data_IF_023072604982
#
_entry.id   IF_023072604982
#
_cell.length_a   1.000
_cell.length_b   1.000
_cell.length_c   1.000
_cell.angle_alpha   90.00
_cell.angle_beta   90.00
_cell.angle_gamma   90.00
#
_symmetry.space_group_name_H-M   'P 1'
#
loop_
_entity.id
_entity.type
_entity.pdbx_description
1 polymer ?
#
# COMPACT_ATOMS: atom_id res chain seq x y z
N UNK A 1 16.44 4.28 -33.94
CA UNK A 1 17.78 5.03 -33.55
C UNK A 1 17.19 5.69 -32.39
N UNK A 2 16.99 5.00 -31.21
CA UNK A 2 17.06 5.87 -29.50
C UNK A 2 17.23 4.25 -29.19
N UNK A 3 17.86 3.04 -29.34
CA UNK A 3 18.67 2.08 -29.14
C UNK A 3 20.16 2.42 -29.40
N UNK A 4 20.75 3.17 -29.41
CA UNK A 4 21.69 3.27 -29.33
C UNK A 4 23.23 4.28 -27.88
N UNK A 5 22.02 4.11 -26.83
CA UNK A 5 23.25 4.44 -25.53
C UNK A 5 23.28 3.42 -24.37
N UNK A 6 22.98 2.49 -25.05
CA UNK A 6 23.03 0.82 -24.05
C UNK A 6 24.56 1.08 -23.84
N UNK A 7 25.29 1.82 -23.84
CA UNK A 7 26.84 1.23 -23.87
C UNK A 7 27.64 2.27 -22.92
N UNK A 8 27.14 3.04 -21.57
CA UNK A 8 27.55 3.74 -20.57
C UNK A 8 27.38 3.46 -18.89
N UNK A 9 28.04 2.81 -17.91
CA UNK A 9 28.05 2.65 -17.00
C UNK A 9 26.42 2.47 -16.17
N UNK A 10 26.27 1.98 -15.35
CA UNK A 10 25.20 1.80 -14.23
C UNK A 10 24.49 3.42 -14.10
N UNK A 11 24.81 4.47 -13.99
CA UNK A 11 24.88 5.44 -13.41
C UNK A 11 24.06 6.38 -14.65
N UNK A 12 24.04 6.18 -15.91
CA UNK A 12 23.79 6.52 -17.23
C UNK A 12 22.87 6.12 -17.67
N UNK A 13 22.67 4.63 -17.66
CA UNK A 13 21.23 4.04 -17.49
C UNK A 13 20.09 4.11 -16.61
N UNK A 14 20.94 4.40 -15.08
CA UNK A 14 19.88 4.63 -14.19
C UNK A 14 19.20 6.25 -14.75
N UNK A 15 20.05 7.40 -14.80
CA UNK A 15 19.10 8.92 -15.22
C UNK A 15 18.20 8.44 -16.53
N UNK A 16 18.85 7.67 -17.55
CA UNK A 16 17.73 7.11 -18.21
C UNK A 16 16.67 6.68 -17.86
N UNK A 17 16.54 6.01 -17.50
CA UNK A 17 15.41 5.02 -16.85
C UNK A 17 14.18 6.25 -16.27
N UNK A 18 15.16 6.96 -15.07
CA UNK A 18 14.34 7.81 -14.29
C UNK A 18 13.56 9.07 -15.58
N UNK A 19 14.40 9.12 -16.35
CA UNK A 19 13.78 10.74 -17.05
C UNK A 19 12.69 9.68 -18.39
N UNK A 20 13.09 8.35 -18.38
CA UNK A 20 11.67 7.70 -19.16
C UNK A 20 10.43 8.19 -18.64
N UNK A 21 10.65 7.10 -17.07
CA UNK A 21 9.53 6.92 -16.08
C UNK A 21 8.84 8.49 -15.77
N UNK A 22 9.92 9.33 -15.88
CA UNK A 22 9.15 11.09 -15.41
C UNK A 22 8.17 11.48 -16.38
N UNK A 23 8.97 11.39 -18.03
CA UNK A 23 8.37 11.61 -19.01
C UNK A 23 6.85 11.14 -19.63
N UNK A 24 7.20 9.67 -19.28
CA UNK A 24 5.75 8.90 -19.62
C UNK A 24 4.85 9.31 -18.51
N UNK A 25 4.92 9.23 -17.07
CA UNK A 25 4.28 9.62 -15.73
C UNK A 25 3.56 11.04 -16.31
N UNK A 26 4.78 11.93 -16.44
CA UNK A 26 4.02 13.37 -16.55
C UNK A 26 2.65 13.42 -18.34
N UNK A 27 3.26 13.06 -19.27
CA UNK A 27 2.45 12.78 -20.53
C UNK A 27 1.19 12.30 -19.89
N UNK A 28 1.23 10.80 -19.12
CA UNK A 28 -0.06 10.33 -18.81
C UNK A 28 -0.83 10.72 -17.65
N UNK A 29 -0.87 11.56 -16.84
CA UNK A 29 -0.69 12.23 -15.48
C UNK A 29 -1.91 13.70 -16.21
N UNK A 30 -1.18 14.28 -17.49
CA UNK A 30 -2.07 15.66 -18.41
C UNK A 30 -3.16 14.88 -18.44
N UNK A 31 -3.32 13.29 -19.27
CA UNK A 31 -4.37 12.62 -19.84
C UNK A 31 -5.25 12.60 -18.32
N UNK A 32 -4.89 11.87 -17.65
CA UNK A 32 -5.61 11.13 -16.08
C UNK A 32 -6.47 12.62 -15.33
N UNK A 33 -5.14 13.50 -15.79
CA UNK A 33 -6.04 15.03 -14.88
C UNK A 33 -7.24 15.34 -15.45
N UNK A 34 -7.37 15.22 -17.15
CA UNK A 34 -8.66 15.69 -18.07
C UNK A 34 -9.31 14.97 -17.67
N UNK A 35 -9.13 13.85 -17.86
CA UNK A 35 -10.37 12.93 -17.57
C UNK A 35 -11.09 12.52 -16.08
N UNK A 36 -10.17 13.59 -14.93
CA UNK A 36 -10.71 13.56 -13.96
C UNK A 36 -10.20 12.22 -12.94
N UNK A 37 -9.21 11.24 -13.49
CA UNK A 37 -8.98 10.37 -13.14
C UNK A 37 -8.03 10.67 -11.84
N UNK A 38 -7.61 10.09 -10.54
CA UNK A 38 -6.50 10.44 -9.90
C UNK A 38 -5.17 10.21 -10.02
N UNK A 39 -3.77 10.94 -10.26
CA UNK A 39 -2.70 10.90 -10.87
C UNK A 39 -1.83 9.51 -10.74
N UNK A 40 -2.24 9.09 -9.46
CA UNK A 40 -1.63 7.39 -9.01
C UNK A 40 -2.00 6.44 -10.14
N UNK A 41 -3.13 6.54 -10.75
CA UNK A 41 -3.02 5.59 -11.69
C UNK A 41 -2.34 5.81 -12.58
N UNK A 42 -2.04 7.14 -13.09
CA UNK A 42 -1.42 7.30 -14.12
C UNK A 42 -0.11 6.60 -14.22
N UNK A 43 0.77 7.17 -12.67
CA UNK A 43 1.88 6.60 -12.35
C UNK A 43 1.98 5.54 -12.87
N UNK A 44 1.03 4.51 -12.14
CA UNK A 44 1.09 2.84 -12.11
C UNK A 44 1.02 2.60 -13.63
N UNK A 45 -0.06 3.01 -14.73
CA UNK A 45 0.29 2.58 -15.73
C UNK A 45 1.25 3.13 -16.27
N UNK A 46 1.95 4.16 -16.45
CA UNK A 46 2.88 4.42 -17.11
C UNK A 46 4.30 3.50 -16.68
N UNK A 47 4.24 3.12 -15.44
CA UNK A 47 4.92 1.95 -14.98
C UNK A 47 5.18 0.68 -15.97
N UNK A 48 3.83 0.27 -15.43
CA UNK A 48 3.48 -0.99 -16.67
C UNK A 48 3.71 -0.93 -18.00
N UNK A 49 3.58 0.42 -18.21
CA UNK A 49 3.35 0.39 -19.55
C UNK A 49 5.28 0.45 -20.40
N UNK A 50 5.99 0.65 -19.09
CA UNK A 50 7.67 1.08 -19.62
C UNK A 50 8.39 0.02 -19.24
N UNK A 51 7.59 -0.95 -18.29
CA UNK A 51 8.21 -2.42 -17.80
C UNK A 51 8.82 -3.37 -17.97
N UNK A 52 9.44 -4.39 -18.26
CA UNK A 52 9.96 -5.40 -19.38
C UNK A 52 9.17 -6.24 -19.59
N UNK A 53 7.23 -6.01 -19.19
CA UNK A 53 6.34 -6.78 -19.56
C UNK A 53 5.89 -6.08 -21.04
N UNK A 54 5.99 -4.72 -21.30
CA UNK A 54 5.38 -4.39 -22.22
C UNK A 54 6.66 -3.71 -23.33
N UNK A 55 6.76 -2.53 -22.64
CA UNK A 55 8.02 -1.90 -23.83
C UNK A 55 9.17 -1.74 -23.68
N UNK A 56 9.49 -3.03 -22.85
CA UNK A 56 11.27 -3.46 -21.91
C UNK A 56 11.85 -2.09 -22.25
N UNK A 57 11.43 -0.76 -22.41
CA UNK A 57 11.98 -0.15 -21.87
C UNK A 57 13.35 0.60 -20.38
N UNK A 58 12.36 0.22 -19.47
CA UNK A 58 13.21 -0.28 -18.23
C UNK A 58 13.24 -1.44 -18.02
N UNK A 59 14.13 -2.55 -17.82
CA UNK A 59 14.43 -3.51 -17.92
C UNK A 59 15.64 -3.82 -16.77
N UNK A 60 15.89 -3.35 -16.49
CA UNK A 60 17.05 -3.51 -15.29
C UNK A 60 16.71 -3.15 -13.96
N UNK A 61 16.68 -4.24 -13.05
CA UNK A 61 15.93 -4.94 -11.73
C UNK A 61 16.70 -4.20 -10.59
N UNK A 62 17.65 -3.58 -10.52
CA UNK A 62 18.90 -2.98 -9.77
C UNK A 62 18.49 -1.94 -9.89
N UNK A 63 18.01 -0.86 -10.96
CA UNK A 63 18.10 0.14 -11.24
C UNK A 63 16.63 0.65 -10.79
N UNK A 64 15.29 -0.42 -11.50
CA UNK A 64 13.97 -0.21 -11.15
C UNK A 64 13.76 -0.12 -9.09
N UNK A 65 14.41 -1.40 -8.93
CA UNK A 65 14.57 -1.16 -7.30
C UNK A 65 15.36 -0.09 -6.33
N UNK A 66 16.60 0.77 -6.81
CA UNK A 66 16.62 2.17 -6.45
C UNK A 66 15.94 2.71 -6.70
N UNK A 67 15.67 3.22 -7.81
CA UNK A 67 14.61 4.47 -7.98
C UNK A 67 13.25 4.42 -6.92
N UNK A 68 12.71 2.51 -6.84
CA UNK A 68 11.46 2.41 -6.00
C UNK A 68 11.62 2.67 -4.81
N UNK A 69 12.97 2.53 -3.99
CA UNK A 69 13.09 2.87 -2.98
C UNK A 69 13.11 4.27 -2.32
N UNK A 70 14.28 5.22 -3.67
CA UNK A 70 14.13 6.66 -3.18
C UNK A 70 12.74 7.36 -3.38
N UNK A 71 11.59 6.46 -4.22
CA UNK A 71 10.99 7.34 -4.62
C UNK A 71 9.96 7.36 -3.41
N UNK A 72 9.97 6.01 -2.93
CA UNK A 72 9.12 5.54 -1.56
C UNK A 72 9.92 5.93 -0.28
N UNK A 73 10.89 6.26 -0.09
CA UNK A 73 11.67 7.40 1.27
C UNK A 73 11.31 8.22 0.96
N UNK A 74 11.43 9.37 -0.37
CA UNK A 74 11.05 10.59 -0.39
C UNK A 74 9.53 10.85 -0.12
N UNK A 75 8.81 10.34 -0.63
CA UNK A 75 7.30 9.82 -0.53
C UNK A 75 6.76 10.06 1.18
N UNK A 76 7.77 8.98 1.48
CA UNK A 76 6.65 8.72 3.04
C UNK A 76 7.55 9.81 4.21
N UNK A 77 8.60 10.62 3.35
CA UNK A 77 9.27 11.66 4.29
C UNK A 77 8.48 13.11 4.32
N UNK A 78 8.10 12.84 2.60
CA UNK A 78 7.21 14.48 2.76
C UNK A 78 5.98 13.95 3.30
N UNK A 79 5.34 12.66 3.49
CA UNK A 79 4.02 12.82 4.43
C UNK A 79 4.11 12.89 5.47
N UNK A 80 5.97 12.43 6.03
CA UNK A 80 6.02 12.70 7.59
C UNK A 80 6.06 14.35 7.42
N UNK A 81 6.68 14.79 6.87
CA UNK A 81 6.33 16.68 6.82
C UNK A 81 5.43 17.54 7.11
N UNK A 82 4.03 16.43 6.22
CA UNK A 82 3.14 16.77 5.94
C UNK A 82 2.03 17.02 7.32
N UNK A 83 2.50 15.93 8.05
CA UNK A 83 1.13 15.35 8.82
C UNK A 83 1.73 15.86 10.75
N UNK A 84 0.80 16.99 11.30
CA UNK A 84 0.85 16.76 12.06
C UNK A 84 0.44 15.63 13.31
N UNK A 85 1.44 15.03 14.13
CA UNK A 85 1.23 13.81 14.98
C UNK A 85 0.23 14.61 15.66
N UNK A 86 -0.18 16.10 16.26
CA UNK A 86 -0.90 16.70 17.64
C UNK A 86 -1.82 16.61 17.32
N UNK A 87 -2.41 17.18 16.14
CA UNK A 87 -3.67 17.11 15.02
C UNK A 87 -4.06 15.59 15.06
N UNK A 88 -3.37 14.68 14.86
CA UNK A 88 -3.76 13.44 14.39
C UNK A 88 -4.32 13.05 15.98
N UNK A 89 -3.14 13.20 16.89
CA UNK A 89 -3.77 12.92 17.98
C UNK A 89 -5.29 13.60 18.55
N UNK A 90 -5.22 14.77 18.84
CA UNK A 90 -6.33 15.49 18.60
C UNK A 90 -7.97 15.05 18.39
N UNK A 91 -7.46 14.23 17.19
CA UNK A 91 -8.91 13.57 16.71
C UNK A 91 -9.82 13.08 17.67
N UNK A 92 -8.56 12.30 19.18
CA UNK A 92 -9.67 11.87 20.49
C UNK A 92 -9.73 10.86 20.32
N UNK A 93 -10.86 10.57 21.25
CA UNK A 93 -11.21 8.66 21.05
C UNK A 93 -11.98 8.03 20.10
N UNK A 94 -12.70 9.39 19.52
CA UNK A 94 -13.30 8.37 18.40
C UNK A 94 -12.67 7.93 16.97
N UNK A 95 -11.48 8.20 17.20
CA UNK A 95 -10.28 8.24 15.85
C UNK A 95 -9.44 6.81 16.35
N UNK A 96 -9.27 6.79 17.85
CA UNK A 96 -8.53 5.64 18.54
C UNK A 96 -9.69 4.44 18.32
N UNK A 97 -10.83 4.27 18.60
CA UNK A 97 -11.58 3.45 18.64
C UNK A 97 -12.03 3.10 17.23
N UNK A 98 -12.28 3.95 16.06
CA UNK A 98 -13.02 3.36 15.27
C UNK A 98 -11.55 3.05 14.39
N UNK A 99 -10.54 3.20 14.47
CA UNK A 99 -9.10 2.80 14.03
C UNK A 99 -8.68 1.10 14.57
N UNK A 100 -9.16 1.26 15.78
CA UNK A 100 -8.88 -0.02 16.85
C UNK A 100 -9.87 -1.17 15.99
N UNK A 101 -11.45 -0.83 15.92
CA UNK A 101 -12.68 -1.90 15.95
C UNK A 101 -12.50 -1.83 14.34
N UNK A 102 -12.31 -1.16 13.51
CA UNK A 102 -12.59 -1.54 12.44
C UNK A 102 -11.88 -2.65 11.14
N UNK A 103 -10.63 -2.70 11.87
CA UNK A 103 -9.71 -4.03 10.91
C UNK A 103 -10.33 -5.11 11.81
N UNK A 104 -10.75 -5.74 12.68
CA UNK A 104 -11.36 -6.67 13.39
C UNK A 104 -12.51 -6.93 12.77
N UNK A 105 -13.60 -5.93 12.93
CA UNK A 105 -14.97 -5.96 12.57
C UNK A 105 -14.83 -6.29 11.12
N UNK A 106 -13.77 -5.41 9.82
CA UNK A 106 -13.89 -5.89 8.56
C UNK A 106 -13.53 -7.57 8.56
N UNK A 107 -12.30 -7.63 9.44
CA UNK A 107 -12.54 -9.27 9.78
C UNK A 107 -13.12 -10.08 10.09
N UNK A 108 -13.90 -10.00 10.87
CA UNK A 108 -15.12 -10.44 11.34
C UNK A 108 -16.28 -10.79 10.11
N UNK A 109 -16.78 -9.47 10.03
CA UNK A 109 -17.78 -9.31 8.55
C UNK A 109 -17.51 -10.60 7.59
N UNK A 110 -15.68 -10.32 7.01
CA UNK A 110 -15.38 -11.29 5.81
C UNK A 110 -15.25 -12.77 5.98
N UNK A 111 -15.04 -13.02 7.35
CA UNK A 111 -14.79 -14.34 7.63
C UNK A 111 -16.66 -15.10 7.77
N UNK A 112 -17.44 -14.45 7.96
CA UNK A 112 -18.91 -14.84 8.36
C UNK A 112 -19.27 -14.85 6.87
N UNK A 113 -18.93 -14.04 6.29
CA UNK A 113 -19.55 -14.05 4.43
C UNK A 113 -18.68 -14.94 3.90
N UNK A 114 -17.65 -15.54 4.28
CA UNK A 114 -16.51 -16.96 3.18
C UNK A 114 -17.76 -18.31 4.38
N UNK A 115 -17.61 -17.80 5.82
CA UNK A 115 -18.29 -19.11 6.28
C UNK A 115 -19.63 -19.54 5.35
N UNK A 116 -20.87 -18.13 4.94
CA UNK A 116 -21.87 -18.60 4.50
C UNK A 116 -22.00 -19.04 3.22
N UNK A 117 -20.70 -18.51 2.27
CA UNK A 117 -20.14 -19.02 1.49
C UNK A 117 -19.77 -20.39 1.38
N UNK A 118 -19.30 -21.12 1.96
CA UNK A 118 -18.94 -22.55 2.23
C UNK A 118 -20.16 -23.25 2.33
N UNK A 119 -20.95 -22.59 2.75
CA UNK A 119 -22.57 -23.40 3.18
C UNK A 119 -23.07 -24.19 2.01
N UNK A 120 -23.14 -22.52 1.17
CA UNK A 120 -23.67 -22.86 -0.55
C UNK A 120 -22.95 -23.63 -1.17
N UNK A 121 -21.78 -24.76 -0.89
CA UNK A 121 -21.13 -26.05 -1.80
C UNK A 121 -20.20 -25.38 -2.59
N UNK A 122 -19.63 -24.03 -1.78
CA UNK A 122 -18.16 -23.91 -3.10
C UNK A 122 -17.55 -24.48 -2.09
N UNK A 123 -16.76 -25.75 -2.61
CA UNK A 123 -15.54 -26.23 -1.54
C UNK A 123 -14.17 -25.58 -1.50
N UNK A 124 -13.88 -24.99 -2.67
CA UNK A 124 -13.13 -24.03 -2.58
C UNK A 124 -12.81 -22.97 -0.95
N UNK A 125 -13.92 -22.60 -0.63
CA UNK A 125 -13.56 -22.41 0.60
C UNK A 125 -13.79 -23.02 2.13
N UNK A 126 -13.81 -24.37 1.32
CA UNK A 126 -14.04 -25.37 2.50
C UNK A 126 -12.50 -25.34 3.96
N UNK A 127 -11.76 -24.69 3.52
CA UNK A 127 -10.50 -25.18 3.83
C UNK A 127 -10.66 -24.57 5.29
N UNK A 128 -9.46 -24.70 6.57
CA UNK A 128 -10.37 -24.55 7.97
C UNK A 128 -9.81 -22.96 8.23
N UNK A 129 -8.94 -22.67 7.78
CA UNK A 129 -8.24 -21.59 7.68
C UNK A 129 -8.59 -20.38 6.53
N UNK A 130 -9.32 -20.87 5.53
CA UNK A 130 -9.45 -20.01 4.11
C UNK A 130 -11.20 -19.18 4.57
N UNK A 131 -11.57 -18.84 5.42
CA UNK A 131 -12.30 -18.13 6.03
C UNK A 131 -11.50 -16.68 6.57
N UNK A 132 -10.57 -17.68 7.27
CA UNK A 132 -9.80 -16.23 7.80
C UNK A 132 -8.95 -15.39 6.93
N UNK A 133 -8.13 -15.99 6.25
CA UNK A 133 -7.72 -15.65 5.44
C UNK A 133 -8.19 -14.89 4.19
N UNK A 134 -9.80 -15.00 3.59
CA UNK A 134 -10.67 -14.08 3.28
C UNK A 134 -10.71 -12.59 3.84
N UNK A 135 -11.52 -12.73 5.07
CA UNK A 135 -11.42 -11.80 6.12
C UNK A 135 -10.31 -10.94 6.40
N UNK A 136 -8.86 -11.18 6.70
CA UNK A 136 -7.68 -10.82 6.92
C UNK A 136 -7.40 -9.97 5.20
N UNK A 137 -7.53 -11.07 4.22
CA UNK A 137 -7.35 -9.71 3.00
C UNK A 137 -8.07 -9.05 2.52
N UNK A 138 -9.49 -9.37 2.93
CA UNK A 138 -10.59 -8.12 2.51
C UNK A 138 -10.56 -7.02 3.41
N UNK A 139 -10.02 -7.17 4.78
CA UNK A 139 -9.44 -6.14 5.72
C UNK A 139 -8.52 -5.20 5.41
N UNK A 140 -7.57 -5.79 4.62
CA UNK A 140 -6.57 -5.44 4.26
C UNK A 140 -6.47 -3.79 3.06
N UNK A 141 -5.31 -2.68 3.43
CA UNK A 141 -5.78 -1.70 2.46
C UNK A 141 -4.60 -1.05 2.26
N UNK A 142 -4.38 -0.89 1.36
CA UNK A 142 -3.03 0.30 0.62
C UNK A 142 -2.77 1.60 1.33
N UNK A 143 -2.13 1.59 2.59
CA UNK A 143 -1.84 2.70 3.02
C UNK A 143 -1.31 3.93 2.24
N UNK A 144 -0.19 3.80 1.28
CA UNK A 144 0.36 4.37 0.55
C UNK A 144 -0.65 5.32 -0.59
N UNK A 145 -1.34 4.41 -0.96
CA UNK A 145 -2.69 4.77 -2.15
C UNK A 145 -3.29 5.53 -1.40
N UNK A 146 -3.89 5.46 -0.58
CA UNK A 146 -5.08 6.60 0.37
C UNK A 146 -4.55 7.82 0.65
N UNK A 147 -2.98 7.80 1.44
CA UNK A 147 -2.13 8.66 2.02
C UNK A 147 -2.28 9.53 0.80
N UNK A 148 -1.15 9.27 -0.59
CA UNK A 148 -1.06 10.07 -1.78
C UNK A 148 -2.53 10.43 -2.72
N UNK A 149 -3.94 9.51 -2.12
CA UNK A 149 -4.88 10.38 -2.64
C UNK A 149 -5.11 11.76 -1.88
N UNK A 150 -5.41 11.76 -0.68
CA UNK A 150 -5.44 12.60 0.73
C UNK A 150 -4.94 13.71 0.12
N UNK A 151 -3.21 13.42 -0.08
CA UNK A 151 -2.27 14.54 -0.34
C UNK A 151 -2.65 15.29 -1.44
N UNK A 152 -2.58 14.55 -2.81
CA UNK A 152 -2.86 15.23 -4.25
C UNK A 152 -4.39 15.94 -3.99
N UNK A 153 -5.29 15.81 -3.01
CA UNK A 153 -6.66 16.47 -2.72
C UNK A 153 -6.63 17.73 -1.59
N UNK A 154 -4.98 17.82 -0.98
CA UNK A 154 -5.07 19.07 -0.40
C UNK A 154 -5.49 18.64 1.45
N UNK A 155 -6.07 17.18 1.21
CA UNK A 155 -6.84 16.59 2.74
C UNK A 155 -6.98 16.19 3.71
N UNK A 156 -5.34 15.89 3.67
CA UNK A 156 -4.57 15.12 4.71
C UNK A 156 -4.77 16.44 6.48
N UNK A 157 -4.77 17.31 6.00
CA UNK A 157 -4.84 18.28 7.45
C UNK A 157 -6.33 18.59 7.70
N UNK A 158 -7.16 17.59 6.96
CA UNK A 158 -8.92 17.53 7.17
C UNK A 158 -9.53 17.07 8.76
N UNK A 159 -10.21 17.19 9.15
CA UNK A 159 -10.83 16.19 9.93
C UNK A 159 -11.06 14.35 9.49
N UNK A 160 -11.67 14.67 8.42
CA UNK A 160 -11.27 13.37 7.39
C UNK A 160 -10.12 12.72 6.84
N UNK A 161 -9.60 13.59 6.54
CA UNK A 161 -8.02 13.47 6.52
C UNK A 161 -7.21 12.25 7.52
N UNK A 162 -7.59 13.34 8.84
CA UNK A 162 -6.73 12.80 10.03
C UNK A 162 -7.31 11.73 10.69
N UNK A 163 -8.71 11.26 10.50
CA UNK A 163 -9.15 10.39 10.79
C UNK A 163 -8.81 8.89 9.75
N UNK A 164 -8.95 8.94 8.46
CA UNK A 164 -8.05 8.34 7.63
C UNK A 164 -7.00 7.68 7.57
N UNK A 165 -6.39 8.51 7.66
CA UNK A 165 -4.44 8.20 8.40
C UNK A 165 -4.69 7.91 9.55
N UNK A 166 -5.42 8.26 10.79
CA UNK A 166 -5.78 7.38 12.34
C UNK A 166 -5.96 5.58 11.76
N UNK A 167 -6.78 5.84 10.97
CA UNK A 167 -7.39 4.34 10.93
C UNK A 167 -6.29 3.24 10.28
N UNK A 168 -5.72 4.04 8.99
CA UNK A 168 -4.58 3.65 8.24
C UNK A 168 -3.18 3.03 9.37
N UNK A 169 -2.74 4.23 10.46
CA UNK A 169 -2.11 3.64 11.00
C UNK A 169 -2.46 2.52 11.56
N UNK A 170 -3.84 2.68 12.85
CA UNK A 170 -4.19 1.30 13.28
C UNK A 170 -4.48 -0.12 12.53
N UNK A 171 -4.09 -0.04 11.39
CA UNK A 171 -4.54 -0.61 10.40
C UNK A 171 -3.62 -1.59 9.87
N UNK A 172 -2.21 -0.87 9.72
CA UNK A 172 -0.90 -1.90 9.43
C UNK A 172 -0.30 -2.09 10.74
N UNK A 173 -0.54 -1.69 11.95
CA UNK A 173 -0.47 -2.13 12.95
C UNK A 173 -0.87 -3.99 13.00
N UNK A 174 -2.62 -3.81 13.37
CA UNK A 174 -3.07 -4.96 13.01
C UNK A 174 -2.59 -6.13 12.14
N UNK A 175 -2.27 -5.18 10.85
CA UNK A 175 -1.54 -6.34 9.73
C UNK A 175 -0.07 -7.10 10.09
N UNK A 176 0.68 -6.36 11.13
CA UNK A 176 1.68 -6.71 11.43
C UNK A 176 1.88 -7.63 12.47
N UNK A 177 0.32 -7.56 13.31
CA UNK A 177 0.02 -8.55 14.51
C UNK A 177 -0.32 -9.71 13.34
N UNK A 178 -1.25 -9.71 12.72
CA UNK A 178 -1.72 -10.93 12.38
C UNK A 178 -0.34 -11.44 11.48
N UNK A 179 0.19 -10.95 10.26
CA UNK A 179 1.90 -11.08 10.57
C UNK A 179 2.30 -12.31 10.64
N UNK A 180 2.48 -11.81 12.01
CA UNK A 180 3.44 -12.37 13.18
C UNK A 180 2.88 -13.49 13.61
N UNK A 181 1.35 -13.09 13.85
CA UNK A 181 0.51 -14.80 14.35
C UNK A 181 0.64 -15.88 13.18
N UNK A 182 0.08 -15.32 11.96
CA UNK A 182 0.56 -15.96 10.78
C UNK A 182 1.32 -17.67 10.43
N UNK A 183 2.27 -17.82 10.81
CA UNK A 183 2.93 -19.02 10.68
C UNK A 183 2.69 -20.06 11.31
N UNK A 184 2.30 -19.90 12.49
CA UNK A 184 1.56 -20.99 13.30
C UNK A 184 -0.04 -20.74 13.74
N UNK A 185 -0.97 -20.69 13.27
CA UNK A 185 -2.31 -20.38 14.14
C UNK A 185 -2.59 -21.48 14.48
N UNK A 186 -2.12 -23.15 14.61
CA UNK A 186 -2.31 -24.38 15.35
C UNK A 186 -1.27 -24.22 16.32
N UNK A 187 -0.47 -23.55 16.63
CA UNK A 187 -0.29 -23.45 17.89
C UNK A 187 0.35 -21.67 18.19
N UNK A 188 -0.49 -20.92 18.79
CA UNK A 188 -0.12 -19.35 19.53
C UNK A 188 1.19 -19.70 19.89
N UNK A 189 1.95 -19.55 19.87
CA UNK A 189 3.36 -19.20 20.75
C UNK A 189 2.95 -17.91 21.13
N UNK A 190 2.64 -17.38 21.81
CA UNK A 190 2.60 -15.89 22.17
C UNK A 190 3.87 -15.29 22.85
N UNK A 191 4.73 -16.18 22.64
CA UNK A 191 5.92 -15.91 23.54
C UNK A 191 7.51 -15.05 22.63
N UNK A 192 7.24 -15.49 21.53
CA UNK A 192 8.02 -14.52 20.82
C UNK A 192 7.81 -13.25 20.27
N UNK A 193 6.18 -12.97 20.58
CA UNK A 193 5.34 -11.65 20.27
C UNK A 193 5.97 -10.84 21.42
N UNK A 194 5.43 -11.32 22.49
CA UNK A 194 5.81 -11.02 24.03
C UNK A 194 7.33 -10.52 24.26
N UNK A 195 8.10 -11.14 24.03
CA UNK A 195 9.62 -10.74 24.07
C UNK A 195 10.34 -9.98 22.99
N UNK A 196 9.22 -9.63 21.82
CA UNK A 196 9.83 -8.72 21.39
C UNK A 196 9.02 -7.30 21.92
N UNK A 197 8.35 -7.22 22.61
CA UNK A 197 7.61 -6.08 23.13
C UNK A 197 8.56 -6.01 24.61
N UNK A 198 9.09 -7.39 25.33
CA UNK A 198 9.85 -7.02 26.45
C UNK A 198 10.86 -7.03 26.42
N UNK A 199 12.05 -6.71 25.29
CA UNK A 199 13.13 -6.26 25.04
C UNK A 199 13.74 -5.09 26.17
#
# INVERSE_FOLDING_TARGET
MLVLLSGGGNGASLVADIGACLVMSGLLSVVFTRLKIPTIAAFLLAGIILGPEVSRTVTDKENIETISHLGLILLLFLIGLEIDFKKLLSSGRTMILSGLLQFPLCVAFGFAVAKLVALSGWSALAGPYTALYVGVTAAASSTLLVVKLFQEKYQLDTIVGRMALGILIFQDLWAMVVLAVQPNFAKPDLAPVALTFLG
#
